data_IF_531474655937
#
_entry.id   IF_531474655937
#
_cell.length_a   1.000
_cell.length_b   1.000
_cell.length_c   1.000
_cell.angle_alpha   90.00
_cell.angle_beta   90.00
_cell.angle_gamma   90.00
#
_symmetry.space_group_name_H-M   'P 1'
#
loop_
_entity.id
_entity.type
_entity.pdbx_description
1 polymer ?
#
# COMPACT_ATOMS: atom_id res chain seq x y z
N UNK A 1 19.68 -19.40 2.63
CA UNK A 1 19.39 -20.64 1.86
C UNK A 1 19.20 -21.90 2.52
N UNK A 2 20.19 -21.86 3.46
CA UNK A 2 20.65 -22.63 4.42
C UNK A 2 19.58 -23.26 5.20
N UNK A 3 18.35 -21.92 5.71
CA UNK A 3 17.30 -21.74 6.47
C UNK A 3 16.35 -22.38 5.82
N UNK A 4 16.07 -22.91 4.36
CA UNK A 4 15.04 -23.71 3.73
C UNK A 4 15.39 -25.16 3.54
N UNK A 5 16.68 -25.35 2.55
CA UNK A 5 17.67 -26.52 2.86
C UNK A 5 18.38 -27.07 3.47
N UNK A 6 18.07 -28.34 3.53
CA UNK A 6 18.87 -29.29 4.38
C UNK A 6 20.15 -29.28 3.60
N UNK A 7 21.19 -29.64 3.90
CA UNK A 7 22.75 -29.92 3.03
C UNK A 7 22.79 -30.41 1.94
N UNK A 8 22.15 -31.46 1.95
CA UNK A 8 21.63 -32.99 0.83
C UNK A 8 20.50 -32.10 -0.46
N UNK A 9 19.74 -31.05 0.22
CA UNK A 9 18.68 -30.72 -0.85
C UNK A 9 18.88 -29.37 -1.60
N UNK A 10 20.22 -28.53 -0.03
CA UNK A 10 21.28 -27.33 -0.91
C UNK A 10 22.02 -27.77 -2.25
N UNK A 11 22.92 -29.34 -1.90
CA UNK A 11 23.93 -29.76 -2.67
C UNK A 11 22.98 -29.79 -3.72
N UNK A 12 21.80 -30.51 -3.99
CA UNK A 12 20.91 -31.36 -5.25
C UNK A 12 20.70 -29.71 -5.71
N UNK A 13 20.32 -28.96 -5.29
CA UNK A 13 19.27 -27.49 -5.83
C UNK A 13 21.04 -26.64 -6.46
N UNK A 14 22.07 -26.46 -5.92
CA UNK A 14 23.03 -26.34 -6.68
C UNK A 14 23.98 -27.03 -7.37
N UNK A 15 23.92 -27.76 -7.56
CA UNK A 15 25.05 -29.43 -8.68
C UNK A 15 25.76 -29.64 -8.18
N UNK A 16 26.21 -29.43 -6.97
CA UNK A 16 27.14 -29.96 -5.84
C UNK A 16 26.86 -31.44 -5.72
N UNK A 17 28.18 -32.25 -5.63
CA UNK A 17 27.97 -33.61 -5.19
C UNK A 17 28.05 -33.69 -3.89
N UNK A 18 27.10 -34.57 -3.15
CA UNK A 18 26.75 -34.72 -2.01
C UNK A 18 28.47 -34.64 -0.59
N UNK A 19 28.21 -34.13 0.33
CA UNK A 19 29.50 -33.62 1.38
C UNK A 19 30.48 -33.00 0.48
N UNK A 20 30.46 -32.11 -0.53
CA UNK A 20 31.07 -31.02 -1.15
C UNK A 20 31.50 -30.16 0.15
N UNK A 21 32.80 -29.61 -0.05
CA UNK A 21 33.73 -28.49 1.01
C UNK A 21 33.05 -27.26 0.32
N UNK A 22 32.07 -27.35 -0.82
CA UNK A 22 31.30 -25.77 -0.83
C UNK A 22 30.14 -25.44 -0.13
N UNK A 23 29.45 -26.69 0.21
CA UNK A 23 28.35 -26.68 1.21
C UNK A 23 28.85 -26.28 2.34
N UNK A 24 30.19 -26.61 3.08
CA UNK A 24 30.49 -26.05 4.26
C UNK A 24 30.60 -24.85 4.77
N UNK A 25 31.31 -23.99 3.49
CA UNK A 25 31.29 -22.56 3.40
C UNK A 25 29.89 -22.18 3.20
N UNK A 26 29.21 -22.39 3.06
CA UNK A 26 27.84 -21.58 2.97
C UNK A 26 26.62 -22.08 4.37
N UNK A 27 26.69 -23.29 4.77
CA UNK A 27 26.29 -24.14 5.83
C UNK A 27 26.64 -23.62 7.45
N UNK A 28 27.79 -22.36 7.37
CA UNK A 28 28.34 -21.99 8.54
C UNK A 28 27.17 -21.23 9.27
N UNK A 29 26.09 -20.61 8.87
CA UNK A 29 25.65 -19.86 9.67
C UNK A 29 24.52 -20.31 10.38
N UNK A 30 25.06 -21.82 10.82
CA UNK A 30 23.33 -22.43 11.69
C UNK A 30 23.45 -22.69 12.98
N UNK A 31 24.60 -21.71 13.71
CA UNK A 31 24.61 -21.81 15.24
C UNK A 31 23.25 -20.94 15.66
N UNK A 32 22.73 -19.54 15.24
CA UNK A 32 21.91 -19.23 15.16
C UNK A 32 20.55 -20.20 15.16
N UNK A 33 20.51 -20.90 13.83
CA UNK A 33 19.18 -21.71 13.65
C UNK A 33 19.20 -22.72 14.68
N UNK A 34 20.17 -23.33 15.27
CA UNK A 34 20.22 -24.52 16.01
C UNK A 34 20.09 -23.83 17.71
N UNK A 35 20.38 -22.59 18.07
CA UNK A 35 19.49 -21.95 19.35
C UNK A 35 17.96 -21.47 18.50
N UNK A 36 17.48 -21.41 17.71
CA UNK A 36 16.04 -21.59 17.72
C UNK A 36 15.22 -22.70 17.48
N UNK A 37 15.96 -24.08 17.29
CA UNK A 37 15.59 -25.07 17.11
C UNK A 37 15.62 -25.20 18.48
N UNK A 38 16.45 -25.73 19.45
CA UNK A 38 16.64 -25.89 20.77
C UNK A 38 15.62 -25.24 21.27
N UNK A 39 15.39 -23.46 21.46
CA UNK A 39 14.17 -23.16 21.94
C UNK A 39 12.86 -23.40 21.79
N UNK A 40 12.66 -24.38 20.06
CA UNK A 40 11.54 -24.58 19.74
C UNK A 40 10.80 -26.03 20.63
N UNK A 41 12.12 -26.61 20.91
CA UNK A 41 11.87 -28.20 21.21
C UNK A 41 11.50 -28.43 22.58
N UNK A 42 12.41 -27.02 23.47
CA UNK A 42 12.35 -26.57 25.06
C UNK A 42 10.64 -25.96 24.94
N UNK A 43 10.32 -25.77 23.99
CA UNK A 43 9.28 -24.40 24.18
C UNK A 43 9.11 -23.34 24.56
N UNK A 44 10.20 -22.71 24.44
CA UNK A 44 10.79 -21.28 24.57
C UNK A 44 10.65 -20.32 23.48
N UNK A 45 10.42 -20.83 22.23
CA UNK A 45 10.11 -20.14 20.93
C UNK A 45 9.52 -19.21 21.26
N UNK A 46 9.83 -17.80 20.70
CA UNK A 46 8.85 -16.39 20.56
C UNK A 46 8.35 -16.80 19.16
N UNK A 47 7.39 -17.07 19.25
CA UNK A 47 6.10 -17.12 17.77
C UNK A 47 6.49 -15.58 17.24
N UNK A 48 7.25 -14.83 17.12
CA UNK A 48 7.19 -13.38 16.63
C UNK A 48 8.56 -13.23 16.12
N UNK A 49 8.84 -13.19 14.17
CA UNK A 49 8.35 -12.06 13.78
C UNK A 49 8.03 -12.44 12.22
N UNK A 50 7.53 -12.20 12.00
CA UNK A 50 6.25 -12.03 10.25
C UNK A 50 7.43 -12.43 9.64
N UNK A 51 7.73 -13.17 9.15
CA UNK A 51 8.15 -13.54 7.63
C UNK A 51 7.54 -12.33 6.96
N UNK A 52 7.52 -11.57 6.57
CA UNK A 52 7.19 -10.40 5.41
C UNK A 52 7.51 -11.48 4.07
N UNK A 53 6.25 -11.80 4.16
CA UNK A 53 5.83 -13.13 2.60
C UNK A 53 6.33 -11.82 1.72
N UNK A 54 7.42 -11.69 1.06
CA UNK A 54 7.53 -11.20 -0.59
C UNK A 54 6.80 -12.13 -1.39
N UNK A 55 5.80 -12.40 -0.95
CA UNK A 55 4.25 -13.11 -1.91
C UNK A 55 4.05 -11.68 -2.55
N UNK A 56 4.16 -11.67 -3.89
CA UNK A 56 3.01 -10.92 -4.70
C UNK A 56 1.57 -10.98 -4.57
N UNK A 57 1.14 -9.92 -4.85
CA UNK A 57 0.40 -9.83 -4.14
C UNK A 57 -0.98 -9.53 -5.21
N UNK A 58 -2.12 -9.95 -5.29
CA UNK A 58 -2.94 -10.06 -6.53
C UNK A 58 -3.82 -8.66 -6.30
N UNK A 59 -3.99 -7.78 -7.84
CA UNK A 59 -5.21 -6.72 -7.67
C UNK A 59 -6.33 -7.35 -7.62
N UNK A 60 -7.50 -6.72 -6.25
CA UNK A 60 -8.60 -7.10 -6.25
C UNK A 60 -9.34 -6.72 -7.57
N UNK A 61 -8.92 -6.42 -8.18
CA UNK A 61 -9.73 -5.44 -9.61
C UNK A 61 -9.39 -6.43 -10.94
N UNK A 62 -8.40 -6.35 -11.19
CA UNK A 62 -7.76 -6.89 -12.22
C UNK A 62 -6.73 -8.47 -12.75
N UNK A 63 -6.72 -8.82 -10.86
CA UNK A 63 -5.71 -10.05 -10.37
C UNK A 63 -4.36 -10.05 -11.08
N UNK A 64 -3.81 -9.04 -11.39
CA UNK A 64 -2.39 -8.85 -11.87
C UNK A 64 -1.63 -8.97 -10.57
N UNK A 65 -0.24 -9.40 -10.62
CA UNK A 65 0.09 -9.56 -9.26
C UNK A 65 1.22 -8.61 -9.30
N UNK A 66 1.09 -7.46 -8.40
CA UNK A 66 2.22 -6.56 -8.14
C UNK A 66 3.04 -6.73 -7.03
N UNK A 67 4.11 -6.30 -6.70
CA UNK A 67 4.92 -6.14 -5.62
C UNK A 67 4.05 -6.13 -4.15
N UNK A 68 4.21 -6.45 -3.17
CA UNK A 68 3.95 -6.37 -1.73
C UNK A 68 4.00 -4.67 -1.47
N UNK A 69 5.16 -4.08 -2.18
CA UNK A 69 5.39 -2.03 -1.49
C UNK A 69 4.25 -1.81 -2.58
N UNK A 70 3.87 -2.55 -3.43
CA UNK A 70 3.07 -1.39 -4.56
C UNK A 70 2.03 -0.72 -4.09
N UNK A 71 1.95 0.63 -4.30
CA UNK A 71 1.01 1.64 -3.43
C UNK A 71 -0.38 1.56 -4.63
N UNK A 72 0.08 1.18 -6.18
CA UNK A 72 -1.10 1.13 -6.93
C UNK A 72 -0.83 -0.04 -7.68
N UNK A 73 -1.76 -0.56 -8.71
CA UNK A 73 -2.00 -1.87 -9.64
C UNK A 73 -1.05 -1.08 -10.96
N UNK A 74 0.18 -1.66 -11.14
CA UNK A 74 1.28 -1.61 -12.67
C UNK A 74 0.09 -1.60 -13.65
N UNK A 75 -0.90 -2.23 -14.12
CA UNK A 75 -1.70 -2.25 -14.71
C UNK A 75 -2.59 -1.41 -14.44
N UNK A 76 -4.04 -1.72 -14.16
CA UNK A 76 -5.51 -1.02 -13.98
C UNK A 76 -4.79 0.14 -13.30
N UNK A 77 -4.20 0.60 -12.31
CA UNK A 77 -4.21 1.56 -11.37
C UNK A 77 -4.98 1.85 -10.29
N UNK A 78 -5.32 0.75 -10.03
CA UNK A 78 -6.03 0.66 -8.55
C UNK A 78 -5.10 0.62 -7.47
N UNK A 79 -5.63 1.43 -6.81
CA UNK A 79 -5.19 1.42 -5.36
C UNK A 79 -5.03 0.54 -4.00
N UNK A 80 -3.56 -0.28 -4.27
CA UNK A 80 -3.54 -1.49 -3.17
C UNK A 80 -3.46 -1.07 -1.76
N UNK A 81 -2.96 -0.04 -1.32
CA UNK A 81 -2.58 0.47 -0.01
C UNK A 81 -4.23 0.90 0.39
N UNK A 82 -4.76 0.65 1.58
CA UNK A 82 -6.04 0.83 2.05
C UNK A 82 -5.78 2.40 2.48
N UNK A 83 -4.64 2.61 2.77
CA UNK A 83 -4.36 4.26 4.09
C UNK A 83 -4.24 4.65 2.95
N UNK A 84 -3.67 4.57 1.63
CA UNK A 84 -3.39 5.55 0.76
C UNK A 84 -4.65 5.92 -0.22
N UNK A 85 -5.61 4.97 0.08
CA UNK A 85 -7.12 5.28 -1.10
C UNK A 85 -8.07 6.09 0.17
N UNK A 86 -7.90 5.78 1.56
CA UNK A 86 -8.71 6.91 2.47
C UNK A 86 -8.05 7.99 2.47
N UNK A 87 -6.87 8.15 2.55
CA UNK A 87 -6.21 9.75 2.52
C UNK A 87 -6.84 10.62 1.22
N UNK A 88 -6.51 9.77 0.02
CA UNK A 88 -7.13 10.08 -1.32
C UNK A 88 -8.80 10.55 -1.10
N UNK A 89 -9.80 9.78 -0.78
CA UNK A 89 -10.69 9.84 -0.75
C UNK A 89 -11.56 10.82 0.50
N UNK A 90 -10.66 10.92 1.46
CA UNK A 90 -10.74 12.84 2.53
C UNK A 90 -10.47 13.72 1.60
N UNK A 91 -9.29 13.70 0.76
CA UNK A 91 -8.90 14.77 -0.12
C UNK A 91 -9.82 15.11 -1.05
N UNK A 92 -9.93 14.22 -1.49
CA UNK A 92 -11.46 14.37 -2.39
C UNK A 92 -12.71 15.02 -2.44
N UNK A 93 -13.18 14.29 -0.86
CA UNK A 93 -14.28 15.22 -0.28
C UNK A 93 -14.18 16.37 -0.10
N UNK A 94 -12.94 16.89 0.99
CA UNK A 94 -12.29 18.17 0.86
C UNK A 94 -12.78 19.17 -0.14
N UNK A 95 -11.83 18.34 -1.32
CA UNK A 95 -12.05 19.36 -2.28
C UNK A 95 -13.53 19.66 -2.88
N UNK A 96 -14.36 18.75 -3.00
CA UNK A 96 -15.64 18.72 -3.57
C UNK A 96 -16.70 19.94 -2.63
N UNK A 97 -16.21 19.45 -1.06
CA UNK A 97 -17.16 20.88 -0.33
C UNK A 97 -16.50 22.08 -0.45
N UNK A 98 -15.03 22.53 -0.81
CA UNK A 98 -14.62 24.08 -1.17
C UNK A 98 -14.99 24.53 -1.97
N UNK A 99 -15.43 23.40 -3.39
CA UNK A 99 -16.05 23.73 -5.09
C UNK A 99 -17.49 24.44 -4.31
N UNK A 100 -18.64 23.72 -3.79
CA UNK A 100 -19.93 23.49 -3.46
C UNK A 100 -19.58 24.71 -3.06
N UNK A 101 -18.76 25.06 -1.85
CA UNK A 101 -19.25 26.28 -0.96
C UNK A 101 -18.68 27.95 -1.79
N UNK A 102 -17.89 27.45 -3.11
CA UNK A 102 -17.59 28.50 -3.57
C UNK A 102 -18.73 28.58 -4.58
N UNK A 103 -19.11 27.54 -5.44
CA UNK A 103 -20.73 28.11 -6.32
C UNK A 103 -21.63 28.65 -5.14
N UNK A 104 -21.83 28.20 -4.08
CA UNK A 104 -23.04 28.88 -3.23
C UNK A 104 -22.48 30.14 -3.38
N UNK A 105 -21.73 30.80 -2.66
CA UNK A 105 -21.17 32.20 -3.09
C UNK A 105 -20.87 32.80 -4.22
N UNK A 106 -20.82 32.00 -5.07
CA UNK A 106 -20.77 32.86 -6.32
C UNK A 106 -22.78 32.97 -6.80
N UNK A 107 -23.23 31.79 -6.40
CA UNK A 107 -25.00 32.26 -6.81
C UNK A 107 -25.19 33.28 -5.73
N UNK A 108 -25.04 33.88 -5.05
CA UNK A 108 -25.47 34.59 -3.72
C UNK A 108 -24.65 35.84 -4.31
N UNK A 109 -23.99 35.86 -4.84
CA UNK A 109 -23.24 37.15 -5.69
C UNK A 109 -24.24 37.69 -6.51
N UNK A 110 -24.35 36.61 -7.43
CA UNK A 110 -25.12 36.90 -8.95
C UNK A 110 -26.57 37.26 -9.07
N UNK A 111 -26.98 36.59 -7.48
CA UNK A 111 -28.54 36.89 -7.06
C UNK A 111 -28.48 38.40 -6.26
N UNK A 112 -27.56 38.87 -5.64
CA UNK A 112 -27.53 40.42 -4.96
C UNK A 112 -27.15 41.04 -6.47
N UNK A 113 -25.82 41.09 -7.62
CA UNK A 113 -26.23 41.76 -8.63
C UNK A 113 -27.44 41.88 -9.23
N UNK A 114 -28.05 40.94 -9.22
CA UNK A 114 -29.20 41.41 -10.46
C UNK A 114 -30.39 41.79 -9.63
N UNK A 115 -30.72 41.55 -8.29
CA UNK A 115 -31.40 42.71 -7.47
C UNK A 115 -31.12 43.76 -7.64
N UNK A 116 -29.33 44.18 -6.93
CA UNK A 116 -29.20 45.27 -7.01
C UNK A 116 -29.65 46.52 -8.33
N UNK A 117 -29.43 45.75 -9.93
CA UNK A 117 -29.19 46.07 -11.44
C UNK A 117 -31.62 46.48 -11.04
N UNK A 118 -32.43 45.54 -11.21
CA UNK A 118 -33.08 45.87 -10.52
C UNK A 118 -34.08 47.22 -9.93
N UNK A 119 -33.27 47.32 -8.57
CA UNK A 119 -33.42 48.12 -8.49
C UNK A 119 -33.61 49.63 -8.27
N UNK A 120 -32.40 49.79 -9.57
CA UNK A 120 -31.44 50.68 -10.10
C UNK A 120 -32.10 51.20 -11.56
N UNK A 121 -33.02 50.33 -11.66
CA UNK A 121 -34.16 50.79 -13.23
C UNK A 121 -35.48 51.05 -12.48
N UNK A 122 -35.62 50.71 -11.21
CA UNK A 122 -36.68 51.21 -10.32
C UNK A 122 -36.49 52.86 -10.08
N UNK A 123 -35.53 53.42 -9.64
CA UNK A 123 -34.89 54.72 -9.45
C UNK A 123 -35.06 55.88 -10.39
N UNK A 124 -35.50 55.87 -11.83
CA UNK A 124 -34.85 56.58 -12.95
C UNK A 124 -36.46 56.67 -13.92
N UNK A 125 -37.04 55.67 -12.86
CA UNK A 125 -38.67 55.89 -13.68
C UNK A 125 -39.87 56.71 -13.28
N UNK A 126 -39.32 57.37 -12.06
CA UNK A 126 -40.24 58.40 -10.61
C UNK A 126 -39.94 59.77 -11.51
N UNK A 127 -41.51 60.15 -11.68
CA UNK A 127 -41.60 61.77 -12.48
C UNK A 127 -41.02 62.69 -11.49
#
# INVERSE_FOLDING_TARGET
MAKVFTESKLELYAGWVQGSKMTRRYVHFSARDLEEAVLELHGLAKKDEVRRDFRLEKCPRCEKKNQPESMRCSFCGYILDKNLAEELEQKTVERELEIQHRLQRLEQTITTLIQNQSNTQSSFDSP
#
